data_IF_858325380101
#
_entry.id   IF_858325380101
#
_cell.length_a   1.000
_cell.length_b   1.000
_cell.length_c   1.000
_cell.angle_alpha   90.00
_cell.angle_beta   90.00
_cell.angle_gamma   90.00
#
_symmetry.space_group_name_H-M   'P 1'
#
loop_
_entity.id
_entity.type
_entity.pdbx_description
1 polymer ?
#
# COMPACT_ATOMS: atom_id res chain seq x y z
N UNK A 1 30.83 -11.26 -10.60
CA UNK A 1 29.61 -11.71 -11.11
C UNK A 1 29.42 -12.91 -9.62
N UNK A 2 28.10 -12.05 -9.08
CA UNK A 2 27.31 -13.21 -8.00
C UNK A 2 27.60 -14.40 -8.42
N UNK A 3 27.69 -15.60 -7.98
CA UNK A 3 26.93 -17.13 -8.27
C UNK A 3 25.59 -16.84 -8.38
N UNK A 4 25.03 -17.19 -9.59
CA UNK A 4 23.49 -17.47 -9.68
C UNK A 4 23.45 -18.78 -9.27
N UNK A 5 22.77 -19.04 -7.97
CA UNK A 5 22.22 -19.69 -7.53
C UNK A 5 20.80 -20.20 -7.84
N UNK A 6 20.54 -21.72 -8.00
CA UNK A 6 18.95 -21.95 -8.77
C UNK A 6 17.91 -22.09 -7.46
N UNK A 7 16.86 -21.36 -7.85
CA UNK A 7 16.03 -21.41 -6.86
C UNK A 7 14.63 -22.25 -7.57
N UNK A 8 13.77 -22.60 -6.57
CA UNK A 8 12.63 -23.26 -7.16
C UNK A 8 11.65 -22.39 -7.84
N UNK A 9 10.47 -22.67 -8.57
CA UNK A 9 9.67 -21.87 -8.77
C UNK A 9 8.49 -20.89 -8.20
N UNK A 10 8.55 -22.15 -7.06
CA UNK A 10 7.55 -20.91 -5.86
C UNK A 10 8.22 -20.31 -5.10
N UNK A 11 9.32 -20.50 -5.15
CA UNK A 11 10.67 -19.45 -4.61
C UNK A 11 10.47 -18.31 -5.54
N UNK A 12 11.02 -18.26 -6.71
CA UNK A 12 10.65 -17.20 -8.04
C UNK A 12 9.62 -16.51 -7.76
N UNK A 13 8.51 -17.27 -7.53
CA UNK A 13 7.22 -16.40 -7.38
C UNK A 13 6.69 -15.85 -6.00
N UNK A 14 7.43 -15.84 -4.90
CA UNK A 14 7.46 -15.58 -3.92
C UNK A 14 8.25 -14.29 -3.69
N UNK A 15 9.48 -14.43 -4.18
CA UNK A 15 10.63 -13.07 -4.81
C UNK A 15 10.06 -12.00 -5.55
N UNK A 16 9.65 -12.35 -6.42
CA UNK A 16 8.47 -11.95 -8.10
C UNK A 16 7.81 -11.01 -7.44
N UNK A 17 6.67 -11.51 -6.29
CA UNK A 17 5.48 -10.59 -5.68
C UNK A 17 6.04 -10.10 -4.95
N UNK A 18 7.12 -10.48 -4.19
CA UNK A 18 7.97 -9.30 -3.02
C UNK A 18 8.03 -8.08 -3.62
N UNK A 19 9.46 -7.95 -4.83
CA UNK A 19 9.98 -7.35 -5.90
C UNK A 19 8.93 -6.32 -6.77
N UNK A 20 7.69 -6.91 -6.86
CA UNK A 20 6.63 -6.22 -7.65
C UNK A 20 6.03 -5.17 -6.66
N UNK A 21 5.22 -6.06 -5.75
CA UNK A 21 4.49 -5.27 -4.48
C UNK A 21 5.40 -4.64 -4.00
N UNK A 22 6.58 -3.97 -3.84
CA UNK A 22 7.55 -3.70 -3.47
C UNK A 22 7.49 -1.81 -2.97
N UNK A 23 7.48 -1.64 -1.89
CA UNK A 23 6.94 -0.42 -0.99
C UNK A 23 7.04 0.63 -1.80
N UNK A 24 8.15 1.00 -2.79
CA UNK A 24 8.04 1.98 -3.55
C UNK A 24 6.86 2.55 -4.06
N UNK A 25 6.23 1.60 -4.98
CA UNK A 25 5.09 1.69 -5.64
C UNK A 25 3.53 1.94 -4.48
N UNK A 26 3.38 0.99 -3.58
CA UNK A 26 2.06 0.94 -2.44
C UNK A 26 2.21 2.76 -2.12
N UNK A 27 3.61 2.70 -1.14
CA UNK A 27 3.83 4.43 -1.08
C UNK A 27 3.80 5.17 -2.07
N UNK A 28 4.13 5.19 -3.28
CA UNK A 28 3.67 6.34 -4.13
C UNK A 28 2.04 6.59 -4.30
N UNK A 29 1.62 5.09 -4.66
CA UNK A 29 -0.05 5.41 -5.22
C UNK A 29 -1.12 5.62 -3.44
N UNK A 30 -0.59 5.16 -2.52
CA UNK A 30 -0.94 5.09 -1.09
C UNK A 30 -0.67 6.96 -0.65
N UNK A 31 0.77 6.96 -0.59
CA UNK A 31 0.87 8.45 0.25
C UNK A 31 -0.21 9.54 -0.72
N UNK A 32 -0.38 9.31 -1.94
CA UNK A 32 -0.51 10.37 -3.30
C UNK A 32 -2.95 9.85 -2.75
N UNK A 33 -2.87 8.77 -2.13
CA UNK A 33 -4.23 8.63 -1.74
C UNK A 33 -4.19 9.12 0.25
N UNK A 34 -3.51 9.11 0.84
CA UNK A 34 -3.47 9.67 2.42
C UNK A 34 -2.82 10.76 2.50
N UNK A 35 -2.37 11.96 1.62
CA UNK A 35 -1.82 12.71 1.96
C UNK A 35 -3.00 14.20 1.74
N UNK A 36 -4.28 13.68 1.52
CA UNK A 36 -5.61 14.39 1.75
C UNK A 36 -5.67 14.25 3.32
N UNK A 37 -5.82 15.41 3.84
CA UNK A 37 -5.69 16.06 5.46
C UNK A 37 -7.17 14.83 5.96
N UNK A 38 -7.00 14.35 7.00
CA UNK A 38 -8.25 13.55 7.57
C UNK A 38 -8.91 14.16 8.27
N UNK A 39 -10.08 15.14 8.16
CA UNK A 39 -10.46 15.96 9.44
C UNK A 39 -11.91 15.41 9.50
N UNK A 40 -12.40 15.47 11.03
CA UNK A 40 -13.29 15.32 11.43
C UNK A 40 -13.27 16.23 13.06
N UNK A 41 -14.32 15.84 13.46
CA UNK A 41 -14.94 16.43 14.44
C UNK A 41 -15.33 15.03 15.95
N UNK A 42 -15.15 15.54 16.71
CA UNK A 42 -15.52 14.27 17.86
C UNK A 42 -15.93 14.89 18.93
N UNK A 43 -17.53 14.94 19.26
CA UNK A 43 -18.84 14.82 20.06
C UNK A 43 -18.67 13.43 21.66
N UNK A 44 -18.71 14.49 22.41
CA UNK A 44 -19.12 13.28 23.71
C UNK A 44 -19.87 14.49 24.37
N UNK A 45 -20.72 13.96 25.25
CA UNK A 45 -21.86 14.41 26.20
C UNK A 45 -22.30 13.35 26.69
N UNK A 46 -22.37 13.27 27.86
CA UNK A 46 -22.69 15.05 29.03
C UNK A 46 -22.34 14.82 29.88
N UNK A 47 -22.80 16.41 30.99
CA UNK A 47 -22.05 16.66 31.72
C UNK A 47 -20.60 17.75 31.96
N UNK A 48 -19.80 17.67 30.56
CA UNK A 48 -18.74 17.90 30.81
C UNK A 48 -18.27 18.27 29.03
N UNK A 49 -19.09 19.55 28.65
CA UNK A 49 -19.02 19.51 26.41
C UNK A 49 -17.70 20.07 26.50
N UNK A 50 -17.06 18.72 26.01
CA UNK A 50 -15.90 18.38 25.26
C UNK A 50 -16.43 18.24 23.38
N UNK A 51 -15.95 19.76 22.97
CA UNK A 51 -15.96 19.54 21.35
C UNK A 51 -14.73 19.50 20.52
N UNK A 52 -14.50 18.07 20.07
CA UNK A 52 -12.87 18.36 19.53
C UNK A 52 -13.41 18.13 17.76
N UNK A 53 -12.37 19.14 17.41
CA UNK A 53 -11.84 18.64 15.91
C UNK A 53 -10.59 18.45 15.71
N UNK A 54 -10.50 17.37 14.61
CA UNK A 54 -9.37 17.05 14.21
C UNK A 54 -8.88 17.04 13.29
N UNK A 55 -7.38 17.17 13.04
CA UNK A 55 -6.56 17.22 11.72
C UNK A 55 -5.26 16.00 11.63
N UNK A 56 -5.61 15.36 11.02
CA UNK A 56 -4.21 14.21 10.91
C UNK A 56 -4.04 14.12 9.20
N UNK A 57 -2.59 14.41 9.64
CA UNK A 57 -1.54 14.33 8.53
C UNK A 57 -0.67 12.96 8.53
N UNK A 58 -0.26 12.48 7.37
CA UNK A 58 0.54 11.57 7.10
C UNK A 58 1.97 11.86 7.14
N UNK A 59 3.19 11.35 7.83
CA UNK A 59 3.89 11.82 7.97
C UNK A 59 5.26 10.87 6.82
N UNK A 60 4.93 9.28 7.53
CA UNK A 60 5.63 8.67 6.41
C UNK A 60 4.66 7.28 6.90
N UNK A 61 4.86 6.60 5.46
CA UNK A 61 4.50 4.83 5.23
C UNK A 61 5.34 4.07 5.38
N UNK A 62 5.49 2.74 5.38
CA UNK A 62 6.48 1.99 5.82
C UNK A 62 5.44 0.81 5.51
N UNK A 63 6.12 -0.17 4.21
CA UNK A 63 5.78 -1.87 3.84
C UNK A 63 6.58 -2.51 4.09
N UNK A 64 6.20 -3.38 4.99
CA UNK A 64 7.10 -4.38 5.46
C UNK A 64 5.89 -6.15 5.01
N UNK A 65 7.43 -7.03 4.14
CA UNK A 65 6.66 -8.12 3.81
C UNK A 65 6.00 -9.12 5.57
N UNK A 66 5.10 -9.87 5.72
CA UNK A 66 4.69 -10.47 6.69
C UNK A 66 4.86 -12.07 6.30
N UNK A 67 6.51 -12.20 6.61
CA UNK A 67 7.18 -13.65 6.49
C UNK A 67 6.73 -14.45 7.25
N UNK A 68 5.92 -14.18 8.04
CA UNK A 68 5.11 -15.29 8.92
C UNK A 68 4.09 -15.87 8.40
N UNK A 69 3.49 -15.42 7.43
CA UNK A 69 2.09 -16.13 6.87
C UNK A 69 2.79 -17.20 5.88
N UNK A 70 3.74 -17.39 5.53
CA UNK A 70 4.40 -18.45 4.80
C UNK A 70 3.47 -20.03 4.56
N UNK A 71 2.98 -20.09 3.40
CA UNK A 71 3.39 -19.87 2.09
C UNK A 71 2.73 -18.58 1.62
N UNK A 72 1.46 -18.09 2.57
CA UNK A 72 1.07 -16.34 1.77
C UNK A 72 1.76 -15.71 1.62
N UNK A 73 1.47 -14.85 0.41
CA UNK A 73 2.50 -13.70 0.53
C UNK A 73 1.34 -12.57 1.51
N UNK A 74 1.75 -11.38 2.62
CA UNK A 74 1.43 -10.49 2.58
C UNK A 74 1.97 -9.55 3.01
N UNK A 75 1.54 -8.27 3.28
CA UNK A 75 2.72 -6.79 3.80
C UNK A 75 1.46 -6.27 5.26
N UNK A 76 2.47 -5.51 5.90
CA UNK A 76 1.93 -4.76 6.66
C UNK A 76 2.16 -3.39 6.32
N UNK A 77 0.87 -2.38 6.73
CA UNK A 77 1.28 -0.92 5.60
C UNK A 77 1.31 0.03 7.65
N UNK A 78 2.64 0.21 7.48
CA UNK A 78 2.59 1.41 8.61
C UNK A 78 2.32 2.49 8.69
N UNK A 79 1.54 3.38 8.81
CA UNK A 79 1.42 4.97 8.55
C UNK A 79 1.99 5.56 9.97
N UNK A 80 2.68 5.95 9.96
CA UNK A 80 2.59 7.33 10.79
C UNK A 80 2.38 8.62 10.62
N UNK A 81 1.33 9.43 11.34
CA UNK A 81 1.25 10.88 11.20
C UNK A 81 1.18 11.92 12.17
N UNK A 82 1.03 12.90 12.24
CA UNK A 82 0.48 14.01 12.58
C UNK A 82 -0.74 14.49 13.25
N UNK A 83 -1.65 14.41 14.37
CA UNK A 83 -2.82 14.79 14.68
C UNK A 83 -2.77 16.00 15.46
N UNK A 84 -3.37 17.04 15.21
CA UNK A 84 -3.73 18.00 15.75
C UNK A 84 -5.14 17.79 16.59
N UNK A 85 -5.72 17.81 17.59
CA UNK A 85 -6.05 17.82 18.23
C UNK A 85 -6.66 19.26 19.45
N UNK A 86 -7.99 19.89 18.07
CA UNK A 86 -8.39 21.30 19.26
C UNK A 86 -9.40 20.80 19.97
N UNK A 87 -9.58 21.49 21.63
CA UNK A 87 -10.38 20.42 22.25
C UNK A 87 -10.99 21.87 22.71
N UNK A 88 -12.33 22.06 22.85
CA UNK A 88 -12.88 22.78 23.63
C UNK A 88 -13.66 22.66 25.02
N UNK A 89 -13.26 23.02 26.03
CA UNK A 89 -14.08 22.40 27.23
C UNK A 89 -14.53 23.44 28.01
N UNK A 90 -15.62 23.81 28.22
CA UNK A 90 -16.43 24.86 28.42
C UNK A 90 -15.88 26.35 27.58
N UNK A 91 -15.37 27.15 28.72
CA UNK A 91 -14.67 28.10 27.77
C UNK A 91 -12.69 28.47 27.48
N UNK A 92 -12.21 27.25 27.73
CA UNK A 92 -10.94 26.83 27.31
C UNK A 92 -10.70 26.17 26.68
N UNK A 93 -9.93 26.54 25.62
CA UNK A 93 -9.39 25.72 24.04
C UNK A 93 -8.13 25.42 24.53
N UNK A 94 -7.52 24.05 24.15
CA UNK A 94 -6.45 23.72 24.10
C UNK A 94 -5.95 22.52 23.30
N UNK A 95 -4.99 22.69 22.50
CA UNK A 95 -4.50 22.34 21.37
C UNK A 95 -3.64 20.72 21.49
N UNK A 96 -4.05 19.79 21.63
CA UNK A 96 -2.89 18.62 21.15
C UNK A 96 -2.39 17.81 20.47
N UNK A 97 -0.84 18.05 20.59
CA UNK A 97 0.13 17.16 19.31
C UNK A 97 -0.50 16.02 19.69
N UNK A 98 -0.73 14.91 18.96
CA UNK A 98 -0.68 13.50 19.12
C UNK A 98 0.16 12.96 17.98
N UNK A 99 1.57 12.05 18.34
CA UNK A 99 1.42 10.73 17.40
C UNK A 99 0.92 9.89 17.19
N UNK A 100 0.51 9.30 16.02
CA UNK A 100 -0.21 8.39 15.71
C UNK A 100 0.82 7.39 14.61
N UNK A 101 0.89 5.90 15.50
CA UNK A 101 0.94 5.03 14.11
C UNK A 101 -0.61 3.83 14.00
N UNK A 102 -0.57 3.93 12.57
CA UNK A 102 -1.70 2.54 11.98
C UNK A 102 -1.15 2.05 11.63
N UNK A 103 -1.10 0.39 11.76
CA UNK A 103 -1.19 -0.75 10.99
C UNK A 103 -1.98 -1.25 9.96
N UNK A 104 -1.86 -1.34 9.07
CA UNK A 104 -2.93 -2.11 8.08
C UNK A 104 -2.18 -3.27 7.48
N UNK A 105 -2.66 -4.79 7.96
CA UNK A 105 -2.11 -5.71 7.57
C UNK A 105 -2.90 -5.92 6.17
N UNK A 106 -2.02 -6.38 5.15
CA UNK A 106 -2.90 -6.19 3.58
C UNK A 106 -2.38 -8.01 2.95
N UNK A 107 -3.08 -8.33 2.45
CA UNK A 107 -3.37 -9.81 2.24
C UNK A 107 -2.87 -9.10 0.22
N UNK A 108 -1.94 -10.26 -0.29
CA UNK A 108 -2.01 -10.72 -1.37
C UNK A 108 -3.07 -11.82 -2.10
N UNK A 109 -3.54 -11.37 -3.14
CA UNK A 109 -4.44 -12.38 -3.74
C UNK A 109 -3.81 -12.49 -5.25
N UNK A 110 -3.83 -13.60 -6.06
CA UNK A 110 -3.33 -13.64 -7.60
C UNK A 110 -4.57 -14.16 -8.03
N UNK A 111 -5.07 -13.63 -9.38
CA UNK A 111 -6.20 -13.88 -10.49
C UNK A 111 -5.66 -14.32 -11.84
N UNK A 112 -6.52 -15.09 -12.35
CA UNK A 112 -5.70 -14.75 -13.91
C UNK A 112 -5.96 -13.51 -14.69
N UNK A 113 -5.40 -13.34 -15.64
CA UNK A 113 -3.97 -13.85 -16.50
C UNK A 113 -3.03 -13.79 -15.34
N UNK A 114 -2.48 -12.51 -14.81
CA UNK A 114 -1.34 -12.14 -14.09
C UNK A 114 -1.39 -11.22 -13.23
N UNK A 115 -3.22 -10.89 -12.43
CA UNK A 115 -3.62 -9.80 -11.59
C UNK A 115 -3.06 -10.20 -10.21
N UNK A 116 -2.50 -9.21 -9.65
CA UNK A 116 -2.64 -8.90 -8.18
C UNK A 116 -3.45 -8.36 -7.60
N UNK A 117 -4.33 -8.58 -6.10
CA UNK A 117 -4.90 -7.60 -5.65
C UNK A 117 -4.43 -7.45 -4.45
N UNK A 118 -4.32 -6.41 -3.23
CA UNK A 118 -4.14 -6.18 -2.35
C UNK A 118 -5.25 -5.58 -1.81
N UNK A 119 -5.51 -6.60 -0.38
CA UNK A 119 -6.59 -6.50 -0.38
C UNK A 119 -6.50 -5.72 1.51
N UNK A 120 -6.35 -4.75 1.87
CA UNK A 120 -6.76 -4.33 2.97
C UNK A 120 -7.21 -5.04 3.87
N UNK A 121 -6.74 -5.37 5.03
CA UNK A 121 -7.71 -5.60 6.30
C UNK A 121 -8.69 -4.55 7.13
N UNK A 122 -9.54 -5.14 7.39
CA UNK A 122 -10.31 -3.77 8.27
C UNK A 122 -9.34 -4.21 9.70
N UNK A 123 -8.92 -2.61 9.90
CA UNK A 123 -8.18 -2.36 11.54
C UNK A 123 -9.09 -2.49 12.45
N UNK A 124 -8.28 -3.32 13.69
CA UNK A 124 -8.91 -2.79 14.84
C UNK A 124 -8.18 -1.67 15.82
N UNK A 125 -9.06 -1.48 17.39
CA UNK A 125 -8.16 -0.25 18.24
C UNK A 125 -6.89 -0.66 18.75
N UNK A 126 -6.25 -2.20 18.53
CA UNK A 126 -4.87 -2.78 18.80
C UNK A 126 -3.97 -2.27 17.79
N UNK A 127 -4.43 -2.03 16.39
CA UNK A 127 -3.86 -1.59 15.13
C UNK A 127 -3.45 -0.19 15.35
N UNK A 128 -4.05 0.95 16.34
CA UNK A 128 -3.78 2.34 15.83
C UNK A 128 -3.39 2.51 17.29
N UNK A 129 -1.88 3.05 17.46
CA UNK A 129 -1.30 3.32 18.70
C UNK A 129 -1.30 5.10 18.63
N UNK A 130 -1.42 5.53 19.65
CA UNK A 130 -1.53 7.09 20.57
C UNK A 130 -0.56 7.71 20.98
N UNK A 131 0.39 8.18 20.74
CA UNK A 131 1.33 9.33 21.52
C UNK A 131 1.08 10.65 21.80
N UNK A 132 -0.11 10.59 23.09
CA UNK A 132 0.21 12.39 23.44
C UNK A 132 1.14 13.15 23.55
N UNK A 133 1.56 13.98 23.37
CA UNK A 133 2.20 15.21 24.09
C UNK A 133 2.10 16.14 25.20
N UNK A 134 1.88 15.98 26.28
CA UNK A 134 1.68 16.73 26.88
C UNK A 134 2.11 17.71 27.32
N UNK A 135 3.36 18.41 26.79
CA UNK A 135 4.02 19.25 27.13
C UNK A 135 3.21 20.57 27.35
N UNK A 136 2.53 21.44 26.17
CA UNK A 136 1.65 22.04 26.15
C UNK A 136 0.22 22.38 26.62
N UNK A 137 -0.07 21.27 27.74
CA UNK A 137 -1.16 21.08 28.31
C UNK A 137 -1.11 21.27 30.28
N UNK A 138 -1.81 22.38 30.36
CA UNK A 138 -2.09 22.54 31.85
C UNK A 138 -2.22 21.29 32.23
N UNK A 139 -1.79 20.76 33.33
CA UNK A 139 -1.90 19.21 34.35
C UNK A 139 -3.56 18.54 34.27
N UNK A 140 -4.48 19.93 34.82
CA UNK A 140 -5.46 19.68 35.11
C UNK A 140 -6.41 18.75 33.46
N UNK A 141 -6.05 19.42 32.35
CA UNK A 141 -6.36 18.87 30.81
C UNK A 141 -5.54 18.05 30.26
N UNK A 142 -4.64 17.29 30.92
CA UNK A 142 -3.84 16.72 30.10
C UNK A 142 -4.54 14.98 30.73
N UNK A 143 -5.07 14.82 31.90
CA UNK A 143 -5.71 13.40 32.14
C UNK A 143 -6.70 13.75 31.32
N UNK A 144 -7.71 14.82 31.16
CA UNK A 144 -9.38 14.95 30.09
C UNK A 144 -8.98 14.54 28.87
N UNK A 145 -7.73 14.92 28.04
CA UNK A 145 -6.93 14.52 27.17
C UNK A 145 -6.97 12.84 27.23
N UNK A 146 -6.40 12.30 28.45
CA UNK A 146 -6.51 10.87 27.73
C UNK A 146 -7.21 9.57 28.14
N UNK A 147 -8.35 10.78 28.77
CA UNK A 147 -10.24 10.14 28.93
C UNK A 147 -10.19 10.24 27.33
N UNK A 148 -10.26 10.92 26.42
CA UNK A 148 -10.49 11.08 24.54
C UNK A 148 -10.14 10.21 24.03
N UNK A 149 -8.44 9.47 24.55
CA UNK A 149 -7.91 8.75 23.36
C UNK A 149 -8.85 7.65 23.09
N UNK A 150 -9.76 6.72 24.13
CA UNK A 150 -10.40 5.87 23.28
C UNK A 150 -11.44 6.41 21.93
N UNK A 151 -11.79 7.52 22.21
CA UNK A 151 -12.91 8.00 20.95
C UNK A 151 -12.02 8.57 20.16
N UNK A 152 -10.77 8.94 19.75
CA UNK A 152 -10.07 9.38 19.33
C UNK A 152 -9.44 8.28 18.00
N UNK A 153 -8.96 7.13 18.90
CA UNK A 153 -9.03 5.85 18.67
C UNK A 153 -10.22 5.57 17.80
N UNK A 154 -11.04 5.12 18.34
CA UNK A 154 -12.23 4.61 17.53
C UNK A 154 -12.58 5.19 16.31
N UNK A 155 -12.45 6.60 16.47
CA UNK A 155 -12.46 7.18 14.90
C UNK A 155 -11.35 7.41 14.07
N UNK A 156 -10.57 7.61 14.30
CA UNK A 156 -9.49 6.78 13.63
C UNK A 156 -9.21 5.48 13.12
N UNK A 157 -10.27 4.61 13.56
CA UNK A 157 -10.53 2.97 13.09
C UNK A 157 -11.44 3.26 12.14
N UNK A 158 -12.80 3.97 12.81
CA UNK A 158 -13.87 3.94 11.41
C UNK A 158 -13.21 4.99 10.38
N UNK A 159 -12.50 5.74 10.10
CA UNK A 159 -12.36 6.57 9.34
C UNK A 159 -11.35 6.07 8.18
N UNK A 160 -10.28 4.99 8.77
CA UNK A 160 -9.55 4.14 7.96
C UNK A 160 -10.22 2.66 7.49
N UNK A 161 -11.01 2.45 8.48
CA UNK A 161 -11.77 1.21 8.15
C UNK A 161 -12.72 1.78 6.64
N UNK A 162 -13.46 3.16 6.57
CA UNK A 162 -14.07 3.52 5.59
C UNK A 162 -13.37 3.64 4.25
N UNK A 163 -12.23 4.21 4.84
CA UNK A 163 -11.45 4.45 3.09
C UNK A 163 -10.92 2.97 2.68
N UNK A 164 -10.41 1.97 3.71
CA UNK A 164 -10.26 0.43 3.11
C UNK A 164 -11.32 0.45 2.08
N UNK A 165 -12.57 0.45 3.01
CA UNK A 165 -13.55 -0.06 1.62
C UNK A 165 -14.01 1.12 0.65
N UNK A 166 -12.94 2.00 0.22
CA UNK A 166 -13.01 2.67 -1.10
C UNK A 166 -13.22 2.43 -2.24
N UNK A 167 -13.94 2.18 -3.47
CA UNK A 167 -13.66 1.77 -4.46
C UNK A 167 -12.42 2.81 -5.09
N UNK A 168 -11.78 3.78 -5.05
CA UNK A 168 -10.50 4.44 -5.46
C UNK A 168 -9.26 3.40 -4.86
N UNK A 169 -9.41 3.19 -3.40
CA UNK A 169 -8.37 2.27 -3.36
C UNK A 169 -8.36 1.01 -3.97
N UNK A 170 -9.25 0.16 -3.89
CA UNK A 170 -9.68 -0.95 -4.10
C UNK A 170 -9.24 -0.83 -5.73
N UNK A 171 -9.32 -0.13 -6.76
CA UNK A 171 -8.50 0.16 -8.15
C UNK A 171 -6.73 0.58 -7.85
N UNK A 172 -6.60 1.14 -7.20
CA UNK A 172 -5.14 1.08 -7.31
C UNK A 172 -4.64 0.27 -6.15
N UNK A 173 -5.31 -0.40 -5.55
CA UNK A 173 -4.65 -1.71 -5.32
C UNK A 173 -4.84 -3.35 -5.84
N UNK A 174 -5.35 -2.74 -7.22
CA UNK A 174 -5.10 -3.65 -8.25
C UNK A 174 -3.88 -3.99 -9.31
N UNK A 175 -3.12 -4.28 -9.43
CA UNK A 175 -1.78 -4.23 -10.09
C UNK A 175 -2.05 -5.43 -11.08
N UNK A 176 -2.29 -4.87 -12.48
CA UNK A 176 -2.29 -6.08 -14.04
C UNK A 176 -0.34 -5.91 -14.30
N UNK A 177 0.08 -7.11 -13.63
CA UNK A 177 1.66 -7.31 -14.21
C UNK A 177 1.39 -7.51 -15.57
N UNK A 178 0.67 -7.90 -16.06
CA UNK A 178 0.60 -8.23 -17.90
C UNK A 178 0.58 -6.86 -18.68
N UNK A 179 0.03 -5.61 -17.93
CA UNK A 179 0.09 -4.70 -18.49
C UNK A 179 1.30 -3.94 -18.04
N UNK A 180 2.14 -4.32 -16.68
CA UNK A 180 3.62 -3.51 -16.62
C UNK A 180 4.41 -3.33 -17.16
N UNK A 181 4.82 -5.16 -17.66
CA UNK A 181 5.29 -5.81 -18.51
C UNK A 181 5.89 -5.13 -19.93
N UNK A 182 4.29 -5.06 -20.40
CA UNK A 182 3.93 -4.12 -21.76
C UNK A 182 4.62 -3.25 -22.12
N UNK A 183 4.39 -2.03 -20.75
CA UNK A 183 4.57 -0.52 -20.86
C UNK A 183 5.92 -0.65 -20.95
N UNK A 184 7.02 -1.48 -20.38
CA UNK A 184 8.38 -1.49 -19.83
C UNK A 184 8.68 -1.91 -21.26
N UNK A 185 8.24 -2.46 -22.09
CA UNK A 185 8.87 -2.82 -23.38
C UNK A 185 8.95 -1.68 -23.92
N UNK A 186 7.77 -0.84 -24.22
CA UNK A 186 7.20 0.06 -25.26
C UNK A 186 8.34 1.83 -24.77
N UNK A 187 8.94 1.52 -23.36
CA UNK A 187 10.04 2.69 -22.78
C UNK A 187 11.39 1.73 -23.60
N UNK A 188 11.57 0.75 -23.80
CA UNK A 188 12.91 0.05 -24.11
C UNK A 188 13.70 -0.32 -25.49
N UNK A 189 13.00 0.00 -26.21
CA UNK A 189 13.20 -0.26 -27.53
C UNK A 189 13.36 0.22 -28.66
N UNK A 190 13.81 1.34 -29.24
CA UNK A 190 14.53 1.15 -30.52
C UNK A 190 15.66 0.35 -30.38
N UNK A 191 15.10 -0.82 -30.99
CA UNK A 191 16.63 -1.39 -31.25
C UNK A 191 16.46 -1.36 -32.97
N UNK A 192 17.38 -1.46 -33.77
CA UNK A 192 17.38 -1.36 -35.08
C UNK A 192 16.87 -2.54 -35.67
N UNK A 193 15.49 -1.96 -36.30
CA UNK A 193 15.11 -3.61 -37.15
C UNK A 193 16.12 -4.09 -38.22
N UNK A 194 16.83 -5.04 -37.69
CA UNK A 194 17.37 -5.71 -38.79
C UNK A 194 16.61 -6.56 -39.64
N UNK A 195 16.37 -6.05 -41.12
CA UNK A 195 15.31 -7.29 -42.30
C UNK A 195 15.56 -8.40 -41.96
N UNK A 196 15.15 -9.35 -41.83
CA UNK A 196 14.91 -10.72 -41.79
C UNK A 196 14.88 -11.02 -43.31
N UNK A 197 16.41 -11.27 -43.42
CA UNK A 197 16.60 -12.25 -45.13
C UNK A 197 15.79 -13.21 -45.72
N UNK A 198 15.00 -13.06 -46.27
CA UNK A 198 13.86 -14.08 -46.69
C UNK A 198 14.69 -15.79 -47.62
N UNK A 199 15.23 -16.36 -47.09
CA UNK A 199 15.43 -17.67 -47.21
C UNK A 199 14.38 -18.10 -48.65
N UNK A 200 14.11 -17.58 -49.78
CA UNK A 200 13.37 -18.51 -51.00
C UNK A 200 14.49 -19.18 -51.16
N UNK A 201 14.03 -20.55 -50.59
CA UNK A 201 14.90 -22.05 -51.34
C UNK A 201 14.26 -22.59 -52.38
N UNK A 202 14.14 -21.45 -53.21
CA UNK A 202 13.84 -22.29 -55.16
C UNK A 202 15.12 -23.81 -55.27
N UNK A 203 13.99 -25.07 -55.80
CA UNK A 203 15.15 -26.22 -55.99
C UNK A 203 15.80 -25.97 -57.29
N UNK A 204 17.02 -26.21 -57.40
CA UNK A 204 17.29 -26.65 -58.28
C UNK A 204 17.11 -28.32 -58.76
N UNK A 205 16.84 -28.05 -60.05
CA UNK A 205 16.46 -29.28 -61.24
C UNK A 205 18.04 -29.18 -61.60
N UNK A 206 18.24 -30.90 -61.64
CA UNK A 206 19.68 -31.24 -62.67
C UNK A 206 20.14 -32.51 -62.34
N UNK A 207 19.86 -33.39 -63.65
CA UNK A 207 19.79 -34.30 -64.72
C UNK A 207 18.95 -35.63 -64.64
N UNK A 208 18.58 -35.90 -65.98
CA UNK A 208 18.45 -37.73 -66.24
C UNK A 208 19.86 -38.37 -66.43
N UNK A 209 19.14 -39.43 -67.80
CA UNK A 209 18.55 -40.63 -66.92
C UNK A 209 19.65 -41.69 -66.62
N UNK A 210 19.64 -42.92 -66.41
CA UNK A 210 19.98 -44.11 -67.11
C UNK A 210 18.72 -45.27 -66.52
N UNK A 211 18.73 -46.19 -67.85
CA UNK A 211 17.68 -47.04 -68.07
C UNK A 211 18.54 -48.02 -67.84
N UNK A 212 17.89 -49.50 -67.66
CA UNK A 212 17.94 -51.11 -67.64
C UNK A 212 18.53 -51.18 -66.43
N UNK A 213 18.02 -52.43 -66.20
CA UNK A 213 17.74 -53.74 -66.28
C UNK A 213 16.67 -54.76 -65.36
#
# INVERSE_FOLDING_TARGET
>A
MSDLKPISYAEFGHNFIRQVVNAGRLSQEIEGLLQETIDGSLKRMPADLIVGSYSFRVRDVQVEPRLELLPKVGFRLELFGDMLLELRILNIRADVDIDVLINVDLDVETYEPLILKLVPRQIGADQVRLRMDGRNLPGGLLHRAQVLEPLVREQIVRQVNKRIGSPSLAKAATIDVLKMAQSSRVSGARAPTEPVAEVTGRPLDGGPPQDTN
#
